data_IF_396891587528
#
_entry.id   IF_396891587528
#
_cell.length_a   1.000
_cell.length_b   1.000
_cell.length_c   1.000
_cell.angle_alpha   90.00
_cell.angle_beta   90.00
_cell.angle_gamma   90.00
#
_symmetry.space_group_name_H-M   'P 1'
#
loop_
_entity.id
_entity.type
_entity.pdbx_description
1 polymer ?
#
# COMPACT_ATOMS: atom_id res chain seq x y z
N UNK A 1 3.91 -72.35 13.21
CA UNK A 1 4.30 -72.29 14.31
C UNK A 1 3.87 -70.59 15.48
N UNK A 2 2.74 -70.22 15.30
CA UNK A 2 2.38 -68.65 15.81
C UNK A 2 2.49 -69.15 17.89
N UNK A 3 2.44 -68.43 18.45
CA UNK A 3 1.46 -67.21 18.71
C UNK A 3 1.98 -65.68 18.95
N UNK A 4 1.16 -64.66 18.59
CA UNK A 4 -0.10 -63.99 18.51
C UNK A 4 -0.88 -63.93 20.36
N UNK A 5 -0.16 -63.19 21.18
CA UNK A 5 -1.27 -61.96 22.31
C UNK A 5 -0.54 -60.78 22.35
N UNK A 6 -0.97 -59.86 22.50
CA UNK A 6 -2.52 -59.45 22.65
C UNK A 6 -3.04 -57.72 22.64
N UNK A 7 -3.80 -57.55 22.39
CA UNK A 7 -3.85 -55.84 22.10
C UNK A 7 -4.32 -55.16 23.81
N UNK A 8 -3.93 -53.38 23.41
CA UNK A 8 -4.58 -52.76 24.11
C UNK A 8 -4.74 -51.39 23.61
N UNK A 9 -5.61 -51.09 22.52
CA UNK A 9 -6.08 -49.98 22.02
C UNK A 9 -6.44 -49.25 23.42
N UNK A 10 -6.28 -48.30 24.02
CA UNK A 10 -7.08 -47.31 24.92
C UNK A 10 -7.67 -45.93 24.19
N UNK A 11 -8.47 -45.53 23.43
CA UNK A 11 -9.42 -44.59 22.72
C UNK A 11 -9.64 -43.75 23.79
N UNK A 12 -9.50 -42.43 24.09
CA UNK A 12 -10.38 -41.42 25.22
C UNK A 12 -10.93 -40.53 24.51
N UNK A 13 -12.05 -39.90 23.89
CA UNK A 13 -12.36 -39.08 23.08
C UNK A 13 -12.58 -37.70 24.15
N UNK A 14 -12.17 -36.79 23.29
CA UNK A 14 -13.32 -35.49 23.49
C UNK A 14 -12.71 -34.22 25.39
N UNK A 15 -12.67 -33.15 24.37
CA UNK A 15 -13.10 -32.19 24.60
C UNK A 15 -12.15 -30.90 24.35
N UNK A 16 -12.69 -29.78 23.20
CA UNK A 16 -12.52 -28.83 23.04
C UNK A 16 -12.58 -27.43 23.80
N UNK A 17 -12.14 -26.27 24.11
CA UNK A 17 -12.68 -25.01 24.13
C UNK A 17 -11.80 -24.34 22.59
N UNK A 18 -13.32 -24.33 21.54
CA UNK A 18 -13.69 -23.20 21.22
C UNK A 18 -13.15 -21.52 21.73
N UNK A 19 -12.35 -21.08 20.54
CA UNK A 19 -12.04 -19.96 20.53
C UNK A 19 -11.54 -19.34 19.01
N UNK A 20 -13.17 -19.07 18.50
CA UNK A 20 -13.05 -19.23 16.80
C UNK A 20 -13.13 -17.47 16.81
N UNK A 21 -11.82 -16.50 16.30
CA UNK A 21 -11.45 -15.43 15.98
C UNK A 21 -11.95 -14.85 14.81
N UNK A 22 -13.02 -14.33 14.82
CA UNK A 22 -14.52 -14.40 13.69
C UNK A 22 -13.48 -13.93 12.60
N UNK A 23 -13.39 -14.29 11.45
CA UNK A 23 -13.26 -13.43 10.27
C UNK A 23 -14.36 -12.56 9.99
N UNK A 24 -13.67 -11.31 10.07
CA UNK A 24 -14.89 -10.04 9.57
C UNK A 24 -15.50 -10.62 8.05
N UNK A 25 -16.91 -10.94 7.97
CA UNK A 25 -17.33 -10.91 6.46
C UNK A 25 -17.52 -9.79 5.97
N UNK A 26 -17.21 -10.03 4.90
CA UNK A 26 -17.37 -8.63 4.43
C UNK A 26 -19.05 -8.42 3.80
N UNK A 27 -19.43 -6.85 3.93
CA UNK A 27 -20.89 -7.35 3.78
C UNK A 27 -21.60 -7.54 2.67
N UNK A 28 -22.05 -8.46 2.27
CA UNK A 28 -22.98 -8.99 1.61
C UNK A 28 -24.21 -8.16 1.14
N UNK A 29 -23.77 -7.42 0.14
CA UNK A 29 -24.60 -6.28 -0.04
C UNK A 29 -26.07 -7.16 -0.69
N UNK A 30 -27.46 -7.10 0.68
CA UNK A 30 -28.51 -7.70 -0.16
C UNK A 30 -28.88 -6.51 -1.82
N UNK A 31 -29.64 -7.65 -2.44
CA UNK A 31 -29.91 -7.31 -3.60
C UNK A 31 -30.84 -6.25 -4.17
N UNK A 32 -30.86 -5.46 -3.11
CA UNK A 32 -32.26 -4.11 -3.38
C UNK A 32 -31.73 -2.96 -3.68
N UNK A 33 -30.48 -2.48 -2.84
CA UNK A 33 -29.78 -1.15 -2.18
C UNK A 33 -29.03 -1.12 -3.76
N UNK A 34 -28.59 -1.95 -4.43
CA UNK A 34 -27.80 -1.59 -6.43
C UNK A 34 -28.67 -1.48 -6.82
N UNK A 35 -30.17 -0.96 -6.96
CA UNK A 35 -30.97 -0.75 -7.88
C UNK A 35 -30.76 0.81 -7.99
N UNK A 36 -30.75 1.54 -6.73
CA UNK A 36 -31.05 3.04 -6.24
C UNK A 36 -29.68 3.79 -7.36
N UNK A 37 -29.85 4.34 -8.21
CA UNK A 37 -29.14 4.89 -8.96
C UNK A 37 -28.39 6.01 -8.33
N UNK A 38 -29.17 6.58 -7.15
CA UNK A 38 -28.85 7.96 -6.66
C UNK A 38 -28.22 7.58 -5.13
N UNK A 39 -27.72 8.52 -4.68
CA UNK A 39 -26.94 8.40 -3.29
C UNK A 39 -28.18 8.11 -2.39
N UNK A 40 -27.75 7.46 -1.31
CA UNK A 40 -29.16 6.79 0.14
C UNK A 40 -29.02 7.98 1.10
N UNK A 41 -27.61 8.43 1.29
CA UNK A 41 -27.47 8.98 2.63
C UNK A 41 -27.56 10.48 2.59
N UNK A 42 -27.78 11.38 3.44
CA UNK A 42 -27.07 13.01 3.70
C UNK A 42 -25.96 12.91 4.10
N UNK A 43 -24.90 13.98 3.58
CA UNK A 43 -23.43 14.21 3.96
C UNK A 43 -23.81 14.47 5.54
N UNK A 44 -25.02 15.24 5.59
CA UNK A 44 -24.77 15.78 7.68
C UNK A 44 -24.53 14.47 8.71
N UNK A 45 -26.01 13.81 8.10
CA UNK A 45 -26.18 12.70 9.01
C UNK A 45 -24.76 10.92 8.76
N UNK A 46 -24.83 11.03 8.01
CA UNK A 46 -23.75 10.14 7.90
C UNK A 46 -22.44 10.27 6.60
N UNK A 47 -21.86 10.77 6.91
CA UNK A 47 -20.45 11.31 5.85
C UNK A 47 -19.64 10.55 5.47
N UNK A 48 -19.24 9.49 6.30
CA UNK A 48 -18.03 8.38 5.63
C UNK A 48 -19.14 7.75 4.66
N UNK A 49 -20.09 7.10 5.16
CA UNK A 49 -21.18 6.37 3.68
C UNK A 49 -21.37 7.16 2.73
N UNK A 50 -21.69 8.35 2.88
CA UNK A 50 -22.21 9.20 1.95
C UNK A 50 -20.95 9.33 0.68
N UNK A 51 -19.68 9.32 1.44
CA UNK A 51 -18.21 9.48 0.78
C UNK A 51 -18.41 8.34 -0.44
N UNK A 52 -18.28 7.46 0.04
CA UNK A 52 -18.29 6.05 -0.55
C UNK A 52 -19.22 5.83 -1.76
N UNK A 53 -20.40 5.76 -1.21
CA UNK A 53 -21.45 6.28 -2.28
C UNK A 53 -21.64 7.09 -3.78
N UNK A 54 -20.53 8.19 -2.88
CA UNK A 54 -20.34 9.21 -4.01
C UNK A 54 -19.62 9.04 -4.97
N UNK A 55 -18.72 8.21 -4.47
CA UNK A 55 -17.25 7.90 -5.05
C UNK A 55 -17.08 6.83 -6.48
N UNK A 56 -18.19 5.89 -5.51
CA UNK A 56 -18.32 4.59 -6.21
C UNK A 56 -19.60 4.82 -7.72
N UNK A 57 -20.75 5.25 -7.14
CA UNK A 57 -21.92 5.39 -8.28
C UNK A 57 -21.26 6.91 -9.01
N UNK A 58 -20.46 7.65 -8.82
CA UNK A 58 -19.85 8.61 -9.98
C UNK A 58 -18.84 8.09 -10.74
N UNK A 59 -18.57 6.77 -10.62
CA UNK A 59 -17.83 5.97 -11.88
C UNK A 59 -15.88 6.82 -11.61
N UNK A 60 -15.81 7.08 -10.15
CA UNK A 60 -14.68 7.63 -9.65
C UNK A 60 -13.61 6.46 -9.31
N UNK A 61 -13.68 5.64 -8.63
CA UNK A 61 -12.82 5.19 -8.03
C UNK A 61 -13.62 3.59 -8.04
N UNK A 62 -13.05 2.30 -8.56
CA UNK A 62 -13.35 0.99 -8.03
C UNK A 62 -12.49 0.45 -6.66
N UNK A 63 -12.85 -0.24 -5.92
CA UNK A 63 -12.45 -1.31 -5.01
C UNK A 63 -11.60 -2.28 -6.07
N UNK A 64 -10.65 -2.48 -5.76
CA UNK A 64 -9.36 -3.49 -6.26
C UNK A 64 -9.86 -4.98 -5.54
N UNK A 65 -10.34 -5.81 -5.65
CA UNK A 65 -11.67 -6.92 -5.12
C UNK A 65 -10.13 -7.80 -4.90
N UNK A 66 -9.02 -7.96 -5.23
CA UNK A 66 -7.97 -8.84 -4.72
C UNK A 66 -7.12 -8.57 -3.62
N UNK A 67 -7.00 -7.27 -3.57
CA UNK A 67 -6.33 -6.86 -2.59
C UNK A 67 -6.73 -5.54 -2.00
N UNK A 68 -7.15 -5.73 -0.39
CA UNK A 68 -7.57 -4.60 0.74
C UNK A 68 -7.05 -3.38 0.20
N UNK A 69 -7.68 -2.34 0.21
CA UNK A 69 -6.94 -1.09 0.23
C UNK A 69 -6.32 -0.58 -0.68
N UNK A 70 -6.50 -1.11 -1.84
CA UNK A 70 -6.15 -0.46 -2.74
C UNK A 70 -7.53 -0.09 -4.20
N UNK A 71 -7.00 0.86 -4.45
CA UNK A 71 -8.57 1.83 -5.21
C UNK A 71 -7.76 1.71 -6.74
N UNK A 72 -9.06 1.48 -7.27
CA UNK A 72 -8.39 1.85 -9.28
C UNK A 72 -9.46 2.74 -9.25
N UNK A 73 -8.09 4.03 -9.65
CA UNK A 73 -9.01 5.28 -10.13
C UNK A 73 -9.35 5.53 -11.58
N UNK A 74 -10.66 5.75 -11.77
CA UNK A 74 -10.94 5.65 -12.80
C UNK A 74 -10.84 6.96 -13.96
N UNK A 75 -10.98 6.96 -15.33
CA UNK A 75 -10.50 8.02 -16.05
C UNK A 75 -10.53 9.75 -15.72
N UNK A 76 -11.67 9.61 -15.15
CA UNK A 76 -12.01 11.19 -14.82
C UNK A 76 -11.44 11.10 -13.58
N UNK A 77 -11.19 10.55 -12.45
CA UNK A 77 -10.43 10.55 -11.42
C UNK A 77 -8.91 11.06 -11.85
N UNK A 78 -8.59 10.01 -12.51
CA UNK A 78 -6.95 10.57 -13.08
C UNK A 78 -6.70 12.03 -14.28
N UNK A 79 -8.43 12.14 -14.66
CA UNK A 79 -8.07 13.42 -14.92
C UNK A 79 -8.26 14.39 -14.30
N UNK A 80 -8.54 14.02 -13.14
CA UNK A 80 -8.87 15.75 -12.16
C UNK A 80 -6.98 15.71 -11.41
N UNK A 81 -6.50 14.49 -11.14
CA UNK A 81 -5.25 14.25 -11.10
C UNK A 81 -3.81 14.92 -11.76
N UNK A 82 -4.54 14.46 -13.20
CA UNK A 82 -3.75 14.84 -14.25
C UNK A 82 -3.54 16.69 -14.24
N UNK A 83 -4.82 17.06 -14.44
CA UNK A 83 -4.98 18.66 -13.96
C UNK A 83 -4.30 19.49 -12.81
N UNK A 84 -4.31 18.98 -11.49
CA UNK A 84 -3.93 19.20 -10.36
C UNK A 84 -2.33 18.91 -10.55
N UNK A 85 -1.67 18.10 -11.53
CA UNK A 85 -0.08 17.91 -11.73
C UNK A 85 -0.04 19.02 -12.76
N UNK A 86 -0.58 19.35 -14.08
CA UNK A 86 0.01 20.45 -14.51
C UNK A 86 0.09 21.68 -14.32
N UNK A 87 -0.89 22.08 -13.12
CA UNK A 87 -0.91 23.08 -12.77
C UNK A 87 0.38 23.49 -11.21
N UNK A 88 0.45 22.24 -11.16
CA UNK A 88 1.31 22.06 -10.07
C UNK A 88 2.94 22.11 -10.39
N UNK A 89 3.26 21.63 -11.68
CA UNK A 89 4.49 21.26 -12.35
C UNK A 89 4.93 22.71 -13.19
N UNK A 90 3.56 23.51 -13.53
CA UNK A 90 4.38 25.09 -13.76
C UNK A 90 4.77 25.81 -13.19
N UNK A 91 4.03 25.79 -11.75
CA UNK A 91 4.76 26.34 -10.74
C UNK A 91 6.27 26.02 -9.99
N UNK A 92 6.59 24.54 -10.35
CA UNK A 92 7.67 24.07 -10.12
C UNK A 92 8.77 24.42 -10.90
N UNK A 93 8.25 24.43 -12.48
CA UNK A 93 8.81 24.81 -14.14
C UNK A 93 9.30 26.69 -13.73
N UNK A 94 8.42 27.50 -13.02
CA UNK A 94 8.98 28.41 -12.90
C UNK A 94 9.96 28.92 -11.71
N UNK A 95 10.16 27.97 -10.82
CA UNK A 95 11.30 27.94 -9.61
C UNK A 95 12.12 27.33 -10.30
N UNK A 96 12.46 26.90 -11.35
CA UNK A 96 13.37 26.15 -11.79
C UNK A 96 13.66 24.83 -10.93
N UNK A 97 12.53 24.15 -10.72
CA UNK A 97 12.41 22.92 -9.98
C UNK A 97 12.76 21.64 -10.80
N UNK A 98 13.32 20.90 -11.06
CA UNK A 98 13.88 19.68 -11.73
C UNK A 98 12.95 18.63 -11.47
N UNK A 99 12.33 17.94 -12.44
CA UNK A 99 11.94 16.65 -12.26
C UNK A 99 12.32 15.50 -12.74
N UNK A 100 12.96 14.67 -11.50
CA UNK A 100 13.63 13.59 -11.33
C UNK A 100 13.04 12.29 -11.11
N UNK A 101 12.96 10.85 -10.81
CA UNK A 101 12.40 9.73 -11.02
C UNK A 101 13.27 8.31 -10.06
N UNK A 102 13.04 8.03 -8.94
CA UNK A 102 14.12 7.48 -8.13
C UNK A 102 13.29 5.97 -8.05
N UNK A 103 14.36 4.78 -8.02
CA UNK A 103 13.96 3.32 -7.57
C UNK A 103 12.58 3.38 -6.51
N UNK A 104 11.70 2.88 -7.01
CA UNK A 104 10.67 2.56 -5.91
C UNK A 104 11.21 1.33 -4.98
N UNK A 105 11.95 0.85 -5.21
CA UNK A 105 12.84 -0.16 -3.78
C UNK A 105 13.86 0.21 -3.41
N UNK A 106 14.05 -0.20 -1.90
CA UNK A 106 15.10 0.34 -1.17
C UNK A 106 15.95 -1.28 -0.45
N UNK A 107 16.89 -1.10 -0.82
CA UNK A 107 17.95 -2.25 -0.02
C UNK A 107 18.02 -2.01 1.56
N UNK A 108 17.95 -3.55 2.10
CA UNK A 108 18.13 -3.29 3.85
C UNK A 108 19.34 -2.46 4.36
N UNK A 109 19.98 -2.56 3.89
CA UNK A 109 21.27 -1.30 3.70
C UNK A 109 20.92 -0.13 3.52
N UNK A 110 20.43 0.09 2.85
CA UNK A 110 20.00 2.06 2.15
C UNK A 110 19.14 2.26 3.76
N UNK A 111 17.92 1.58 3.89
CA UNK A 111 17.26 1.44 5.43
C UNK A 111 18.02 1.78 6.34
N UNK A 112 19.00 1.01 6.65
CA UNK A 112 19.61 0.81 8.09
C UNK A 112 20.93 1.94 8.36
N UNK A 113 20.97 2.75 7.16
CA UNK A 113 21.58 4.11 6.82
C UNK A 113 20.85 5.07 7.59
N UNK A 114 19.74 5.44 7.34
CA UNK A 114 18.54 6.50 8.12
C UNK A 114 17.56 5.51 8.93
N UNK A 115 18.24 4.78 10.13
CA UNK A 115 17.35 3.80 10.76
C UNK A 115 16.40 5.39 11.93
N UNK A 116 17.46 5.71 12.29
CA UNK A 116 16.70 7.11 12.94
C UNK A 116 15.74 7.43 12.60
N UNK A 117 15.52 7.67 10.75
CA UNK A 117 14.36 8.15 10.08
C UNK A 117 13.18 7.25 10.47
N UNK A 118 13.34 5.97 10.28
CA UNK A 118 12.93 4.69 10.12
C UNK A 118 12.01 4.14 11.55
N UNK A 119 12.33 4.39 12.56
CA UNK A 119 11.43 3.77 13.75
C UNK A 119 9.93 4.09 13.44
N UNK A 120 9.92 4.99 13.02
CA UNK A 120 8.99 5.41 12.48
C UNK A 120 7.69 4.59 11.66
N UNK A 121 8.61 4.25 10.85
CA UNK A 121 8.04 3.19 9.18
C UNK A 121 8.39 2.25 9.19
N UNK A 122 8.78 1.62 10.17
CA UNK A 122 9.58 0.13 10.40
C UNK A 122 7.99 -0.95 10.07
N UNK A 123 7.03 -0.48 10.80
CA UNK A 123 5.80 -1.15 10.89
C UNK A 123 4.76 -1.34 9.46
N UNK A 124 5.39 -0.02 8.71
CA UNK A 124 4.53 0.16 7.44
C UNK A 124 5.12 -0.04 6.41
N UNK A 125 6.53 -1.00 6.07
CA UNK A 125 6.98 -1.56 5.48
C UNK A 125 6.41 -2.70 4.60
N UNK A 126 6.33 -2.58 3.80
CA UNK A 126 6.38 -3.64 2.54
C UNK A 126 7.33 -4.50 1.70
N UNK A 127 8.35 -5.66 2.17
CA UNK A 127 8.90 -6.32 2.10
C UNK A 127 8.67 -7.41 0.67
N UNK A 128 9.52 -7.45 -0.30
CA UNK A 128 9.66 -7.79 -1.63
C UNK A 128 10.74 -9.07 -1.21
N UNK A 129 10.14 -10.67 -0.92
CA UNK A 129 11.83 -11.61 -0.70
C UNK A 129 11.91 -12.58 -1.80
N UNK A 130 10.70 -12.23 -2.48
CA UNK A 130 10.71 -13.72 -4.16
C UNK A 130 10.62 -12.96 -5.17
N UNK A 131 11.27 -13.29 -6.12
CA UNK A 131 11.30 -13.12 -7.85
C UNK A 131 10.57 -13.91 -8.34
N UNK A 132 9.50 -14.29 -8.57
CA UNK A 132 8.90 -15.71 -9.56
C UNK A 132 9.34 -16.42 -8.42
N UNK A 133 9.81 -17.31 -9.12
CA UNK A 133 9.94 -19.02 -7.92
C UNK A 133 11.28 -18.70 -7.27
N UNK A 134 12.13 -17.59 -7.20
CA UNK A 134 13.63 -17.85 -6.70
C UNK A 134 13.20 -16.90 -5.00
N UNK A 135 13.98 -17.31 -4.23
CA UNK A 135 14.21 -16.59 -3.11
C UNK A 135 15.37 -15.28 -3.41
N UNK A 136 15.41 -14.20 -2.96
CA UNK A 136 16.29 -12.40 -3.34
C UNK A 136 16.95 -13.29 -2.20
N UNK A 137 18.26 -12.88 -2.89
CA UNK A 137 19.58 -12.85 -1.99
C UNK A 137 19.51 -12.24 -1.44
N UNK A 138 19.40 -10.76 -1.33
CA UNK A 138 18.83 -9.18 -0.76
C UNK A 138 17.35 -9.35 -0.70
N UNK A 139 16.17 -8.99 0.30
CA UNK A 139 15.52 -8.75 0.25
C UNK A 139 15.30 -7.44 -0.14
N UNK A 140 14.01 -6.75 -0.68
CA UNK A 140 14.32 -6.08 -1.15
C UNK A 140 12.71 -5.08 -0.43
N UNK A 141 12.90 -3.59 0.15
CA UNK A 141 12.18 -3.37 0.77
C UNK A 141 11.00 -2.01 -0.77
N UNK A 142 9.33 -2.02 -0.29
CA UNK A 142 8.99 -0.50 -1.46
C UNK A 142 9.12 0.36 -0.17
N UNK A 143 9.70 1.43 -1.18
CA UNK A 143 9.53 2.99 -0.20
C UNK A 143 8.14 3.88 0.29
N UNK A 144 8.47 4.04 1.81
CA UNK A 144 7.16 4.60 2.26
C UNK A 144 7.74 6.18 1.83
N UNK A 145 8.63 6.72 1.88
CA UNK A 145 9.53 7.74 1.64
C UNK A 145 10.76 7.67 0.62
N UNK A 146 11.01 8.48 0.11
CA UNK A 146 12.28 8.42 -1.52
C UNK A 146 14.12 8.92 -0.94
N UNK A 147 13.84 9.86 0.81
CA UNK A 147 14.37 10.57 1.59
C UNK A 147 16.08 9.47 1.42
N UNK A 148 15.48 8.12 1.94
CA UNK A 148 16.64 7.21 1.69
C UNK A 148 17.49 7.02 0.28
N UNK A 149 16.83 6.77 -0.42
CA UNK A 149 17.14 7.02 -1.87
C UNK A 149 18.10 7.96 -2.64
N UNK A 150 17.00 9.38 -2.23
CA UNK A 150 17.56 10.17 -3.12
C UNK A 150 18.99 11.06 -2.27
N UNK A 151 19.01 11.06 -0.73
CA UNK A 151 20.37 11.55 -0.28
C UNK A 151 21.61 10.34 -0.61
N UNK A 152 21.66 9.37 -1.05
CA UNK A 152 22.67 8.68 -1.60
C UNK A 152 22.64 9.49 -2.79
N UNK A 153 21.83 9.85 -3.75
CA UNK A 153 22.69 10.31 -4.94
C UNK A 153 23.02 11.56 -4.99
N UNK A 154 22.42 12.37 -3.93
CA UNK A 154 22.62 13.70 -3.93
C UNK A 154 23.94 13.70 -3.16
N UNK A 155 24.51 13.20 -2.31
CA UNK A 155 26.04 13.09 -1.86
C UNK A 155 26.89 12.72 -2.99
N UNK A 156 26.01 11.81 -4.33
CA UNK A 156 27.04 11.45 -5.39
C UNK A 156 27.51 13.43 -6.21
N UNK A 157 25.79 13.44 -6.46
CA UNK A 157 25.82 14.65 -7.58
C UNK A 157 26.41 16.05 -6.94
N UNK A 158 26.50 16.21 -5.21
CA UNK A 158 26.77 17.92 -4.66
C UNK A 158 28.43 17.12 -4.68
N UNK A 159 29.12 17.51 -5.18
CA UNK A 159 30.40 17.62 -4.98
C UNK A 159 31.37 18.79 -4.83
N UNK A 160 30.37 19.79 -5.20
CA UNK A 160 31.10 21.26 -5.34
C UNK A 160 29.63 22.51 -4.91
N UNK A 161 30.15 23.45 -4.05
CA UNK A 161 29.12 24.53 -3.98
C UNK A 161 28.53 24.59 -4.83
N UNK A 162 29.07 24.72 -6.09
CA UNK A 162 28.52 24.89 -7.38
C UNK A 162 26.83 24.35 -7.94
N UNK A 163 27.18 22.84 -7.31
CA UNK A 163 26.08 22.27 -7.49
C UNK A 163 25.06 22.26 -7.01
N UNK A 164 24.80 23.83 -5.90
CA UNK A 164 23.80 24.54 -5.15
C UNK A 164 23.30 25.51 -5.68
N UNK A 165 21.95 25.74 -5.70
CA UNK A 165 20.95 24.49 -5.07
C UNK A 165 20.43 24.09 -5.85
N UNK A 166 20.53 22.76 -5.41
CA UNK A 166 19.79 21.26 -6.15
C UNK A 166 18.52 21.50 -5.48
N UNK A 167 17.56 21.31 -6.48
CA UNK A 167 15.84 21.21 -6.64
C UNK A 167 15.62 20.33 -7.56
N UNK A 168 14.87 19.02 -6.59
CA UNK A 168 14.31 18.17 -7.20
C UNK A 168 12.86 17.93 -6.96
N UNK A 169 11.72 17.16 -7.91
CA UNK A 169 10.96 16.74 -7.41
C UNK A 169 10.16 15.71 -8.23
N UNK A 170 9.66 14.78 -7.74
CA UNK A 170 9.14 13.34 -8.20
C UNK A 170 7.69 13.10 -8.12
N UNK A 171 6.73 12.70 -8.87
CA UNK A 171 5.79 12.62 -8.73
C UNK A 171 5.41 10.75 -9.11
N UNK A 172 5.29 9.84 -7.69
CA UNK A 172 5.01 8.78 -7.51
C UNK A 172 3.84 8.20 -6.54
N UNK A 173 3.35 6.88 -6.58
CA UNK A 173 2.66 6.10 -5.69
C UNK A 173 3.81 5.97 -4.65
N UNK A 174 3.22 5.58 -3.27
CA UNK A 174 3.61 4.98 -2.14
C UNK A 174 3.29 3.98 -1.74
N UNK A 175 3.71 2.80 -1.09
CA UNK A 175 2.77 1.91 -0.05
C UNK A 175 2.71 2.03 1.38
N UNK A 176 2.06 2.24 1.77
CA UNK A 176 2.11 1.76 3.31
C UNK A 176 0.93 0.81 3.85
N UNK A 177 1.15 -0.16 4.70
CA UNK A 177 1.20 -0.98 5.41
C UNK A 177 0.16 -0.53 7.22
N UNK A 178 -0.66 -0.67 7.11
CA UNK A 178 -1.83 -0.02 8.15
C UNK A 178 -2.20 -1.39 9.05
#
# INVERSE_FOLDING_TARGET
>A
MSPSADRKESNHAGKGPKGGKQAKAQPKSDNKADEIIGITVKKADNFPQWYQEVVVKADRVDYCHEIAGLFVLRPLSMFIWNQLRKWFQGHLDEMEIGEASFPMFLTSKSLEREADHIEGFAPELAWVTRAGKKDLEVPVAIRPTSEAIMYLYYAKWIQSHRYLPLRLNQWNSGLRNV
#
